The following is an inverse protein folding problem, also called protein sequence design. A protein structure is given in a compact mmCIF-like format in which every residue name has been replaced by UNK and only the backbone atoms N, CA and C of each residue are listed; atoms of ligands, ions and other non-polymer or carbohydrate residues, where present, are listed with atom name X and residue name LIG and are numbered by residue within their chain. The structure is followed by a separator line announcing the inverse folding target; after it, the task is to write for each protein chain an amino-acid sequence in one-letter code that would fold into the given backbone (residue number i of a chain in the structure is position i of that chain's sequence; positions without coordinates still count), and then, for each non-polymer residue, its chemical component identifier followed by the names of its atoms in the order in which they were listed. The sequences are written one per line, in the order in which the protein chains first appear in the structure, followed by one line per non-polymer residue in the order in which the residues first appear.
data_IF_084815500528
#
_entry.id   IF_084815500528
#
_cell.length_a   1.000
_cell.length_b   1.000
_cell.length_c   1.000
_cell.angle_alpha   90.00
_cell.angle_beta   90.00
_cell.angle_gamma   90.00
#
_symmetry.space_group_name_H-M   'P 1'
#
loop_
_entity.id
_entity.type
_entity.pdbx_description
1 polymer ?
#
# COMPACT_ATOMS: atom_id res chain seq x y z
N UNK A 1 27.20 27.71 -4.67
CA UNK A 1 25.68 27.81 -4.51
C UNK A 1 25.28 26.18 -4.70
N UNK A 2 26.09 25.33 -5.47
CA UNK A 2 26.06 24.23 -5.90
C UNK A 2 25.99 22.68 -4.90
N UNK A 3 27.06 22.80 -4.07
CA UNK A 3 26.73 21.97 -2.85
C UNK A 3 25.33 21.81 -2.18
N UNK A 4 24.52 22.55 -1.94
CA UNK A 4 22.90 22.11 -1.39
C UNK A 4 22.18 22.13 -2.41
N UNK A 5 21.63 22.83 -3.72
CA UNK A 5 21.55 22.09 -4.54
C UNK A 5 21.33 20.57 -5.45
N UNK A 6 23.30 19.85 -4.91
CA UNK A 6 23.02 18.99 -5.53
C UNK A 6 22.87 17.93 -4.25
N UNK A 7 23.20 18.16 -2.95
CA UNK A 7 22.54 17.99 -2.38
C UNK A 7 21.16 16.96 -2.08
N UNK A 8 20.42 17.97 -1.85
CA UNK A 8 18.69 18.18 -2.33
C UNK A 8 18.25 17.25 -3.44
N UNK A 9 18.68 17.74 -4.82
CA UNK A 9 18.44 16.54 -5.57
C UNK A 9 18.70 15.47 -5.60
N UNK A 10 19.89 14.60 -5.12
CA UNK A 10 20.26 13.51 -4.75
C UNK A 10 19.52 12.92 -3.80
N UNK A 11 18.66 13.49 -3.12
CA UNK A 11 17.78 12.72 -1.70
C UNK A 11 16.64 12.91 -2.50
N UNK A 12 15.73 13.88 -3.54
CA UNK A 12 15.06 14.06 -4.62
C UNK A 12 14.75 12.18 -4.91
N UNK A 13 16.18 12.50 -6.36
CA UNK A 13 15.86 11.13 -7.05
C UNK A 13 16.30 9.87 -6.12
N UNK A 14 16.55 10.01 -4.53
CA UNK A 14 16.28 8.45 -3.53
C UNK A 14 15.24 8.39 -3.41
N UNK A 15 14.17 9.61 -3.06
CA UNK A 15 13.49 9.29 -2.49
C UNK A 15 12.16 8.70 -3.72
N UNK A 16 12.51 9.70 -5.04
CA UNK A 16 11.97 8.98 -6.31
C UNK A 16 12.18 7.53 -6.70
N UNK A 17 14.01 6.90 -6.43
CA UNK A 17 13.75 5.89 -6.66
C UNK A 17 13.40 5.06 -5.74
N UNK A 18 13.08 5.17 -4.63
CA UNK A 18 12.73 4.38 -3.14
C UNK A 18 11.41 3.96 -3.75
N UNK A 19 10.45 5.40 -4.13
CA UNK A 19 9.12 5.04 -4.63
C UNK A 19 8.69 4.64 -5.71
N UNK A 20 9.99 4.39 -6.46
CA UNK A 20 9.55 3.65 -7.70
C UNK A 20 10.31 1.83 -7.85
N UNK A 21 10.99 1.53 -6.72
CA UNK A 21 11.38 0.38 -6.41
C UNK A 21 9.97 -0.51 -6.07
N UNK A 22 9.35 0.05 -4.82
CA UNK A 22 8.13 -0.34 -4.80
C UNK A 22 7.33 -1.03 -6.03
N UNK A 23 6.52 -0.17 -6.56
CA UNK A 23 5.92 -0.94 -7.76
C UNK A 23 6.62 -1.84 -8.93
N UNK A 24 8.06 -1.72 -8.95
CA UNK A 24 8.83 -2.46 -10.12
C UNK A 24 8.80 -3.56 -8.89
N UNK A 25 9.48 -3.91 -7.77
CA UNK A 25 9.81 -5.35 -6.99
C UNK A 25 8.87 -5.67 -6.98
N UNK A 26 7.38 -5.19 -6.80
CA UNK A 26 5.93 -5.71 -6.99
C UNK A 26 6.06 -6.39 -7.90
N UNK A 27 6.23 -5.52 -9.37
CA UNK A 27 5.72 -6.01 -11.05
C UNK A 27 7.00 -6.99 -11.43
N UNK A 28 8.48 -7.25 -10.30
CA UNK A 28 9.10 -8.39 -10.65
C UNK A 28 8.67 -9.53 -9.83
N UNK A 29 8.12 -9.40 -8.71
CA UNK A 29 7.50 -10.50 -7.64
C UNK A 29 6.58 -11.12 -9.02
N UNK A 30 5.32 -10.25 -9.41
CA UNK A 30 4.09 -10.77 -10.34
C UNK A 30 4.93 -11.85 -11.66
N UNK A 31 5.33 -11.08 -12.26
CA UNK A 31 6.66 -11.48 -13.38
C UNK A 31 7.10 -12.27 -12.96
N UNK A 32 8.11 -13.13 -11.87
CA UNK A 32 8.44 -14.49 -11.44
C UNK A 32 7.24 -15.60 -10.88
N UNK A 33 6.41 -15.14 -10.62
CA UNK A 33 5.43 -16.14 -9.95
C UNK A 33 4.61 -16.31 -11.24
N UNK A 34 4.23 -15.60 -12.31
CA UNK A 34 3.77 -15.98 -13.73
C UNK A 34 4.71 -16.78 -14.28
N UNK A 35 5.99 -16.52 -14.99
CA UNK A 35 7.21 -17.37 -15.14
C UNK A 35 6.97 -18.63 -14.54
N UNK A 36 7.14 -18.52 -13.66
CA UNK A 36 6.57 -19.99 -13.23
C UNK A 36 5.48 -20.67 -12.71
N UNK A 37 4.75 -20.23 -12.72
CA UNK A 37 3.61 -20.62 -13.22
C UNK A 37 3.42 -21.52 -14.31
N UNK A 38 3.91 -20.53 -15.53
CA UNK A 38 3.82 -21.22 -16.73
C UNK A 38 4.94 -22.26 -17.20
N UNK A 39 6.24 -22.20 -16.22
CA UNK A 39 7.03 -23.83 -16.45
C UNK A 39 6.61 -24.94 -15.84
N UNK A 40 5.56 -24.29 -14.93
CA UNK A 40 5.06 -25.51 -13.58
C UNK A 40 3.94 -26.36 -14.19
N UNK A 41 2.78 -26.04 -15.08
CA UNK A 41 1.87 -26.54 -15.90
C UNK A 41 0.84 -27.55 -15.31
N UNK A 42 0.64 -27.32 -14.01
CA UNK A 42 0.04 -27.82 -13.16
C UNK A 42 -1.52 -27.10 -12.59
N UNK A 43 -2.39 -28.14 -12.92
CA UNK A 43 -3.49 -27.05 -12.30
C UNK A 43 -3.84 -27.07 -10.87
N UNK A 44 -2.97 -27.49 -9.66
CA UNK A 44 -2.47 -26.78 -8.94
C UNK A 44 -1.72 -25.82 -8.73
N UNK A 45 -1.13 -25.11 -9.65
CA UNK A 45 0.53 -24.05 -9.32
C UNK A 45 -0.59 -23.20 -9.53
N UNK A 46 -1.58 -23.39 -11.00
CA UNK A 46 -2.30 -21.97 -11.73
C UNK A 46 -3.18 -21.67 -10.45
N UNK A 47 -3.89 -22.62 -9.52
CA UNK A 47 -4.85 -22.25 -8.71
C UNK A 47 -3.80 -21.72 -7.41
N UNK A 48 -3.14 -22.01 -7.05
CA UNK A 48 -2.06 -21.78 -5.95
C UNK A 48 -1.79 -19.88 -6.64
N UNK A 49 -1.01 -19.44 -7.90
CA UNK A 49 -0.54 -18.45 -8.15
C UNK A 49 -1.87 -17.72 -8.58
N UNK A 50 -3.10 -17.93 -8.80
CA UNK A 50 -4.59 -17.07 -8.87
C UNK A 50 -4.74 -16.68 -7.51
N UNK A 51 -4.54 -17.53 -6.84
CA UNK A 51 -4.89 -17.67 -5.01
C UNK A 51 -4.15 -16.46 -4.46
N UNK A 52 -2.69 -16.80 -4.71
CA UNK A 52 -1.66 -15.71 -4.38
C UNK A 52 -1.32 -14.21 -4.94
N UNK A 53 -2.39 -13.96 -6.08
CA UNK A 53 -2.41 -12.86 -6.97
C UNK A 53 -4.10 -11.93 -6.46
N UNK A 54 -4.97 -12.84 -6.03
CA UNK A 54 -6.39 -12.25 -5.62
C UNK A 54 -5.94 -11.85 -4.14
N UNK A 55 -5.58 -12.53 -3.48
CA UNK A 55 -5.02 -12.15 -1.70
C UNK A 55 -3.76 -10.94 -1.99
N UNK A 56 -3.24 -10.88 -2.50
CA UNK A 56 -1.97 -9.36 -2.51
C UNK A 56 -2.23 -8.35 -2.67
N UNK A 57 -2.85 -7.48 -3.11
CA UNK A 57 -3.70 -6.20 -2.92
C UNK A 57 -4.50 -6.02 -1.69
N UNK A 58 -5.59 -6.87 -1.46
CA UNK A 58 -5.87 -6.73 -0.18
C UNK A 58 -5.11 -6.61 1.47
N UNK A 59 -4.48 -8.08 1.37
CA UNK A 59 -3.79 -8.21 2.05
C UNK A 59 -2.80 -7.05 2.22
N UNK A 60 -1.98 -6.35 1.20
CA UNK A 60 -0.87 -5.76 1.45
C UNK A 60 -1.53 -4.35 1.90
N UNK A 61 -2.73 -4.00 1.34
CA UNK A 61 -3.70 -2.82 2.00
C UNK A 61 -4.05 -2.88 3.63
N UNK A 62 -4.30 -3.62 3.77
CA UNK A 62 -4.98 -4.01 5.11
C UNK A 62 -3.72 -4.14 6.22
N UNK A 63 -2.85 -4.49 5.49
CA UNK A 63 -1.62 -4.54 6.43
C UNK A 63 -0.72 -3.46 6.80
N UNK A 64 -0.95 -2.63 6.13
CA UNK A 64 -0.31 -1.08 5.93
C UNK A 64 -1.65 -0.28 6.90
N UNK A 65 -2.45 -0.49 6.99
CA UNK A 65 -3.49 -0.20 7.02
C UNK A 65 -3.57 -0.10 8.97
N UNK A 66 -3.63 -1.42 9.14
CA UNK A 66 -2.97 -2.06 10.47
C UNK A 66 -1.46 -1.42 10.81
N UNK A 67 -0.53 -1.28 10.67
CA UNK A 67 0.82 -0.60 10.91
C UNK A 67 0.14 1.04 11.39
N UNK A 68 -0.48 1.87 10.42
CA UNK A 68 -0.89 3.16 11.13
C UNK A 68 -1.96 3.17 11.64
N UNK A 69 -2.44 2.43 11.81
CA UNK A 69 -3.36 2.46 13.03
C UNK A 69 -2.83 2.21 14.35
N UNK A 70 -2.04 1.14 14.31
CA UNK A 70 -0.70 1.05 15.62
C UNK A 70 -0.11 2.28 15.69
N UNK A 71 0.54 3.43 14.61
CA UNK A 71 0.99 4.21 15.11
C UNK A 71 0.48 5.38 15.77
N UNK A 72 -0.68 5.62 14.95
CA UNK A 72 -2.05 6.89 14.98
C UNK A 72 -2.14 7.01 16.88
N UNK A 73 -2.26 5.45 17.55
CA UNK A 73 -1.93 5.49 18.57
C UNK A 73 -1.18 6.85 19.91
N UNK A 74 -0.37 7.08 19.13
CA UNK A 74 0.51 8.55 19.68
C UNK A 74 0.61 9.44 19.29
N UNK A 75 -0.30 9.75 18.53
CA UNK A 75 -0.36 11.10 17.63
C UNK A 75 -1.04 12.34 18.88
N UNK A 76 -0.35 13.24 18.40
CA UNK A 76 -1.07 14.47 19.72
C UNK A 76 -1.97 15.13 20.04
N UNK A 77 -2.38 15.69 18.29
CA UNK A 77 -3.82 16.28 18.25
C UNK A 77 -5.01 14.65 18.24
N UNK A 78 -5.94 14.39 19.42
CA UNK A 78 -6.95 13.74 19.38
C UNK A 78 -8.13 13.67 18.17
N UNK A 79 -8.44 14.98 17.92
CA UNK A 79 -9.43 14.66 16.60
C UNK A 79 -8.89 13.82 15.25
N UNK A 80 -7.41 14.36 15.09
CA UNK A 80 -6.96 13.54 14.17
C UNK A 80 -6.47 12.24 14.12
N UNK A 81 -5.83 11.83 15.52
CA UNK A 81 -6.46 10.12 16.17
C UNK A 81 -7.81 9.77 15.92
N UNK A 82 -8.89 10.47 16.16
CA UNK A 82 -10.20 9.63 15.85
C UNK A 82 -10.41 9.46 14.77
N UNK A 83 -10.29 10.94 13.68
CA UNK A 83 -10.16 10.15 12.55
C UNK A 83 -9.51 9.35 11.73
N UNK A 84 -8.69 9.16 11.66
CA UNK A 84 -7.43 8.60 11.57
C UNK A 84 -8.25 7.06 11.38
N UNK A 85 -7.87 6.72 12.91
CA UNK A 85 -8.73 5.30 13.58
C UNK A 85 -9.94 5.15 12.74
N UNK A 86 -10.97 5.65 12.11
CA UNK A 86 -12.08 5.31 11.74
C UNK A 86 -11.76 5.07 10.23
N UNK A 87 -10.52 5.98 9.83
CA UNK A 87 -10.79 5.75 8.32
C UNK A 87 -9.58 4.56 8.36
N UNK A 88 -8.87 4.27 8.95
CA UNK A 88 -7.78 3.00 8.80
C UNK A 88 -8.71 1.42 9.08
N UNK A 89 -9.76 1.73 9.69
CA UNK A 89 -10.85 0.50 10.56
C UNK A 89 -11.89 0.36 9.34
N UNK A 90 -12.50 0.99 8.38
CA UNK A 90 -12.98 1.39 7.22
C UNK A 90 -12.46 0.67 6.19
N UNK A 91 -11.09 1.13 5.56
CA UNK A 91 -9.57 0.15 5.11
C UNK A 91 -9.86 -0.48 5.05
N UNK A 92 -9.42 -1.09 6.56
CA UNK A 92 -9.46 -2.46 6.58
C UNK A 92 -10.59 -3.67 6.39
N UNK A 93 -12.14 -2.79 6.87
CA UNK A 93 -13.16 -3.47 6.51
C UNK A 93 -13.54 -4.07 4.85
N UNK A 94 -13.05 -2.50 4.11
CA UNK A 94 -12.99 -2.42 2.52
C UNK A 94 -12.25 -3.44 2.30
N UNK A 95 -11.15 -3.29 2.63
CA UNK A 95 -9.93 -4.48 1.78
C UNK A 95 -10.44 -5.95 2.43
N UNK A 96 -11.04 -6.50 3.28
CA UNK A 96 -11.60 -7.56 4.21
C UNK A 96 -12.56 -8.08 2.81
N UNK A 97 -13.66 -7.18 2.69
CA UNK A 97 -15.01 -7.30 2.11
C UNK A 97 -14.49 -7.69 0.38
N UNK A 98 -13.67 -6.75 -0.02
CA UNK A 98 -12.84 -7.11 -1.75
C UNK A 98 -12.63 -8.36 -1.85
N UNK A 99 -11.22 -9.00 -0.74
CA UNK A 99 -10.96 -10.36 -0.43
C UNK A 99 -12.25 -11.30 -0.62
N UNK A 100 -13.07 -11.26 -0.15
CA UNK A 100 -14.16 -11.80 0.24
C UNK A 100 -14.96 -12.23 -0.65
N UNK A 101 -15.32 -11.37 -1.82
CA UNK A 101 -15.66 -11.20 -3.16
C UNK A 101 -15.18 -11.22 -3.79
N UNK A 102 -13.88 -11.35 -4.21
CA UNK A 102 -12.80 -11.53 -5.04
C UNK A 102 -12.74 -13.51 -5.08
N UNK A 103 -12.29 -13.61 -3.26
CA UNK A 103 -12.36 -15.28 -3.06
C UNK A 103 -13.55 -15.80 -3.72
N UNK A 104 -14.67 -15.47 -3.85
CA UNK A 104 -15.96 -15.95 -4.11
C UNK A 104 -16.27 -15.80 -5.92
N UNK A 105 -15.79 -14.88 -6.43
CA UNK A 105 -15.30 -14.89 -7.77
C UNK A 105 -14.01 -15.93 -8.23
N UNK A 106 -12.96 -16.01 -7.33
CA UNK A 106 -12.30 -17.02 -7.86
C UNK A 106 -12.88 -18.43 -8.42
N UNK A 107 -13.13 -18.67 -6.75
CA UNK A 107 -13.35 -20.36 -6.99
C UNK A 107 -14.95 -20.62 -7.97
N UNK A 108 -16.15 -19.55 -8.00
CA UNK A 108 -17.11 -19.99 -9.12
C UNK A 108 -16.96 -20.10 -10.60
N UNK A 109 -15.74 -18.97 -10.79
CA UNK A 109 -15.60 -19.00 -12.45
C UNK A 109 -14.24 -18.83 -12.87
N UNK A 110 -13.49 -19.68 -11.64
CA UNK A 110 -11.85 -19.99 -12.09
C UNK A 110 -11.42 -19.11 -13.55
N UNK A 111 -11.54 -17.66 -13.52
CA UNK A 111 -11.29 -16.32 -14.32
C UNK A 111 -9.52 -16.34 -13.91
N UNK A 112 -9.16 -17.29 -15.08
CA UNK A 112 -7.41 -16.72 -15.15
C UNK A 112 -7.16 -15.13 -15.00
N UNK A 113 -8.19 -14.39 -15.44
CA UNK A 113 -7.63 -13.06 -15.64
C UNK A 113 -8.05 -11.83 -14.48
N UNK A 114 -7.15 -11.27 -14.32
CA UNK A 114 -6.53 -10.24 -13.16
C UNK A 114 -7.82 -8.92 -13.31
N UNK A 115 -8.34 -8.60 -14.57
CA UNK A 115 -9.41 -8.02 -14.87
C UNK A 115 -10.51 -8.18 -14.47
N UNK A 116 -10.86 -9.22 -13.68
CA UNK A 116 -11.98 -9.65 -13.29
C UNK A 116 -12.33 -9.49 -11.88
N UNK A 117 -11.63 -9.52 -11.25
CA UNK A 117 -11.12 -9.13 -9.51
C UNK A 117 -11.13 -7.56 -9.20
N UNK A 118 -11.91 -7.35 -8.07
CA UNK A 118 -12.48 -5.85 -7.47
C UNK A 118 -11.01 -5.78 -7.43
N UNK A 119 -10.14 -6.18 -6.55
CA UNK A 119 -8.62 -5.84 -6.07
C UNK A 119 -8.05 -4.92 -7.24
N UNK A 120 -7.68 -5.24 -8.15
CA UNK A 120 -7.18 -5.09 -9.08
C UNK A 120 -8.08 -3.50 -9.85
N UNK A 121 -9.20 -3.39 -9.56
CA UNK A 121 -9.77 -2.17 -10.10
C UNK A 121 -9.30 -0.82 -9.60
N UNK A 122 -9.03 -0.05 -10.49
CA UNK A 122 -8.32 1.42 -10.85
C UNK A 122 -9.36 1.96 -9.75
N UNK A 123 -10.23 2.29 -9.49
CA UNK A 123 -11.13 2.76 -8.38
C UNK A 123 -11.11 2.09 -6.67
N UNK A 124 -10.50 0.76 -6.96
CA UNK A 124 -10.06 -0.06 -5.41
C UNK A 124 -8.40 0.52 -4.84
N UNK A 125 -8.17 0.87 -6.08
CA UNK A 125 -6.53 0.86 -6.23
C UNK A 125 -5.95 2.35 -5.50
N UNK A 126 -6.77 3.64 -6.31
CA UNK A 126 -6.57 4.74 -6.11
C UNK A 126 -7.12 5.42 -4.93
N UNK A 127 -8.42 4.81 -4.40
CA UNK A 127 -9.03 4.88 -3.04
C UNK A 127 -8.06 4.51 -1.93
N UNK A 128 -7.54 3.44 -2.01
CA UNK A 128 -6.62 3.24 -0.91
C UNK A 128 -5.15 4.26 -0.75
N UNK A 129 -4.83 3.92 -2.03
CA UNK A 129 -2.89 4.54 -1.76
C UNK A 129 -3.65 6.39 -1.49
N UNK A 130 -4.52 7.01 -2.51
CA UNK A 130 -4.83 7.97 -2.02
C UNK A 130 -5.41 8.31 -1.08
N UNK A 131 -6.25 7.73 0.08
CA UNK A 131 -7.11 7.67 0.86
C UNK A 131 -5.59 7.70 2.22
N UNK A 132 -4.72 6.95 2.10
CA UNK A 132 -3.54 6.61 2.78
C UNK A 132 -2.85 7.78 2.88
N UNK A 133 -2.29 8.40 1.14
CA UNK A 133 -1.89 9.93 1.58
C UNK A 133 -2.66 10.85 1.88
N UNK A 134 -3.80 11.08 1.67
CA UNK A 134 -4.69 12.41 2.64
C UNK A 134 -4.39 12.49 4.00
N UNK A 135 -4.77 11.01 4.65
CA UNK A 135 -4.39 10.54 6.03
C UNK A 135 -3.17 10.77 6.83
N UNK A 136 -1.64 10.97 5.80
CA UNK A 136 -0.60 11.18 5.97
C UNK A 136 -0.47 12.63 5.94
N UNK A 137 -0.81 13.14 5.38
CA UNK A 137 -0.70 14.61 4.92
C UNK A 137 -1.22 15.79 5.93
N UNK A 138 -2.57 14.62 6.70
CA UNK A 138 -3.38 15.79 7.72
C UNK A 138 -2.33 14.91 8.96
N UNK A 139 -1.69 14.07 9.07
CA UNK A 139 -1.35 13.71 10.44
C UNK A 139 0.35 14.27 10.45
N UNK A 140 0.55 14.71 9.09
CA UNK A 140 2.08 15.40 8.94
C UNK A 140 2.40 16.76 9.21
N UNK A 141 0.77 17.41 9.23
CA UNK A 141 0.49 19.24 9.24
C UNK A 141 0.36 19.34 11.03
N UNK A 142 -0.48 18.07 11.60
CA UNK A 142 -1.07 18.42 12.78
C UNK A 142 0.08 18.03 13.75
N UNK A 143 1.39 16.95 13.51
CA UNK A 143 2.35 17.14 14.21
C UNK A 143 3.72 18.09 14.85
N UNK A 144 3.34 18.15 16.11
CA UNK A 144 4.25 19.28 15.92
C UNK A 144 5.52 19.38 15.51
N UNK A 145 5.69 20.56 15.14
CA UNK A 145 7.18 21.44 14.33
C UNK A 145 8.03 20.76 15.35
N UNK A 146 9.24 19.77 14.78
CA UNK A 146 9.86 19.34 15.22
C UNK A 146 10.77 20.55 15.40
N UNK A 147 11.69 20.58 16.48
CA UNK A 147 12.55 21.94 17.16
C UNK A 147 13.83 21.76 15.99
N UNK A 148 13.91 22.73 15.29
CA UNK A 148 14.96 22.69 14.04
C UNK A 148 16.21 22.23 14.72
N UNK A 149 17.12 21.78 14.17
CA UNK A 149 18.29 21.42 14.74
C UNK A 149 19.26 22.66 15.34
N UNK A 150 18.92 23.73 14.71
CA UNK A 150 19.13 25.71 15.18
C UNK A 150 19.25 25.92 16.44
N UNK A 151 17.84 25.27 17.09
CA UNK A 151 17.19 25.52 18.41
C UNK A 151 17.24 24.69 19.36
N UNK A 152 18.47 23.72 19.40
CA UNK A 152 18.85 22.08 20.15
C UNK A 152 20.11 23.04 21.05
N UNK A 153 20.36 23.90 20.96
CA UNK A 153 21.88 24.46 20.87
C UNK A 153 21.98 25.64 21.72
N UNK A 154 21.47 26.37 22.26
CA UNK A 154 20.76 27.42 22.72
C UNK A 154 20.25 27.00 24.09
#
# INVERSE_FOLDING_TARGET
MDDQFTKYSKLYVLIFLLFLSVPVTLGLIVAAFYGISKLVSSSVADIIFGLGVVTLAPALFSAVYVIFFKRTKNHPVAWVRILSKIFFVAGIGVSLFVLVTDMIKFFTRFNTDIAGYNCFTLTYLAANVGGLFLIAIIQAFSTNKEVDWMDRKR
#
